data_IF_395850455940
#
_entry.id   IF_395850455940
#
_cell.length_a   1.000
_cell.length_b   1.000
_cell.length_c   1.000
_cell.angle_alpha   90.00
_cell.angle_beta   90.00
_cell.angle_gamma   90.00
#
_symmetry.space_group_name_H-M   'P 1'
#
loop_
_entity.id
_entity.type
_entity.pdbx_description
1 polymer ?
#
# COMPACT_ATOMS: atom_id res chain seq x y z
N UNK A 1 15.04 25.70 -2.24
CA UNK A 1 14.69 25.98 -2.95
C UNK A 1 13.69 26.79 -2.29
N UNK A 2 12.78 28.33 -2.97
CA UNK A 2 11.41 28.96 -2.40
C UNK A 2 10.64 28.13 -2.17
N UNK A 3 9.68 28.33 -1.38
CA UNK A 3 8.45 27.79 -1.02
C UNK A 3 7.64 28.29 -2.21
N UNK A 4 6.64 27.14 -2.49
CA UNK A 4 5.57 27.17 -3.54
C UNK A 4 6.46 27.11 -5.30
N UNK A 5 8.32 27.24 -5.08
CA UNK A 5 8.38 27.15 -6.67
C UNK A 5 8.65 26.13 -7.26
N UNK A 6 7.07 25.42 -7.25
CA UNK A 6 7.20 24.65 -8.69
C UNK A 6 8.03 24.43 -9.82
N UNK A 7 8.63 25.67 -10.32
CA UNK A 7 9.13 25.37 -11.67
C UNK A 7 10.78 25.75 -10.93
N UNK A 8 11.31 26.07 -10.09
CA UNK A 8 12.29 25.40 -9.61
C UNK A 8 12.56 24.45 -9.35
N UNK A 9 11.57 23.25 -8.57
CA UNK A 9 11.19 21.96 -8.42
C UNK A 9 11.63 21.00 -9.50
N UNK A 10 10.82 21.57 -10.49
CA UNK A 10 10.89 20.66 -11.62
C UNK A 10 12.07 20.72 -12.29
N UNK A 11 12.91 21.87 -12.31
CA UNK A 11 14.27 22.41 -12.78
C UNK A 11 15.22 21.58 -12.19
N UNK A 12 14.90 21.68 -10.75
CA UNK A 12 16.30 20.49 -10.27
C UNK A 12 16.50 18.88 -10.22
N UNK A 13 14.75 18.79 -10.63
CA UNK A 13 14.67 17.23 -10.89
C UNK A 13 15.05 17.11 -12.06
N UNK A 14 15.09 17.58 -13.40
CA UNK A 14 15.80 17.41 -14.61
C UNK A 14 17.25 17.41 -14.48
N UNK A 15 17.80 18.20 -13.68
CA UNK A 15 19.18 18.38 -13.39
C UNK A 15 19.64 16.89 -12.89
N UNK A 16 19.28 16.83 -11.38
CA UNK A 16 19.48 15.30 -10.88
C UNK A 16 18.94 14.15 -11.76
N UNK A 17 17.99 14.12 -13.02
CA UNK A 17 18.21 12.97 -13.71
C UNK A 17 19.58 12.63 -14.28
N UNK A 18 19.85 14.27 -14.93
CA UNK A 18 21.14 14.20 -16.09
C UNK A 18 22.40 13.95 -15.00
N UNK A 19 22.32 14.24 -13.96
CA UNK A 19 24.01 14.46 -13.45
C UNK A 19 23.46 12.53 -12.77
N UNK A 20 22.91 12.19 -12.26
CA UNK A 20 22.72 10.55 -12.09
C UNK A 20 22.44 10.69 -10.12
N UNK A 21 22.68 11.78 -9.41
CA UNK A 21 22.89 11.90 -8.14
C UNK A 21 22.11 13.61 -7.71
N UNK A 22 20.98 13.56 -7.12
CA UNK A 22 20.77 15.15 -6.18
C UNK A 22 19.81 14.86 -5.78
N UNK A 23 20.24 15.56 -4.62
CA UNK A 23 20.19 16.06 -3.30
C UNK A 23 18.98 17.48 -3.48
N UNK A 24 18.06 17.82 -3.41
CA UNK A 24 17.14 18.62 -3.30
C UNK A 24 15.91 18.97 -2.29
N UNK A 25 16.64 20.28 -1.45
CA UNK A 25 16.32 20.85 -0.10
C UNK A 25 14.90 21.86 -0.25
N UNK A 26 13.64 21.14 -0.40
CA UNK A 26 12.10 21.65 -0.17
C UNK A 26 12.28 22.82 0.93
N UNK A 27 11.60 23.78 0.93
CA UNK A 27 11.48 24.42 2.46
C UNK A 27 10.15 23.85 2.66
N UNK A 28 10.76 23.68 4.16
CA UNK A 28 10.03 23.35 5.62
C UNK A 28 8.49 24.02 5.57
N UNK A 29 7.41 23.08 6.23
CA UNK A 29 5.92 23.85 5.72
C UNK A 29 5.44 24.42 4.33
N UNK A 30 6.19 23.90 3.82
CA UNK A 30 5.91 24.94 2.62
C UNK A 30 4.82 23.15 1.26
N UNK A 31 3.80 24.23 0.59
CA UNK A 31 2.93 23.44 -0.27
C UNK A 31 3.79 24.12 -1.81
N UNK A 32 4.21 22.97 -2.79
CA UNK A 32 4.17 23.27 -3.98
C UNK A 32 2.83 22.15 -4.97
N UNK A 33 2.16 23.37 -5.31
CA UNK A 33 1.35 22.95 -5.52
C UNK A 33 1.18 22.95 -7.16
N UNK A 34 0.96 21.58 -8.02
CA UNK A 34 1.91 21.26 -9.18
C UNK A 34 -0.39 21.68 -10.07
N UNK A 35 -0.15 22.31 -10.82
CA UNK A 35 -1.23 22.98 -11.47
C UNK A 35 -1.77 22.07 -13.10
N UNK A 36 -0.73 21.48 -13.24
CA UNK A 36 -0.80 20.65 -14.66
C UNK A 36 0.30 19.91 -14.29
N UNK A 37 0.40 18.69 -15.38
CA UNK A 37 1.24 17.60 -15.46
C UNK A 37 2.45 18.40 -16.38
N UNK A 38 3.85 17.79 -16.22
CA UNK A 38 5.03 18.06 -16.64
C UNK A 38 5.08 17.46 -17.57
N UNK A 39 4.72 16.10 -18.03
CA UNK A 39 4.86 14.87 -19.11
C UNK A 39 3.33 14.77 -19.45
N UNK A 40 2.79 14.60 -20.47
CA UNK A 40 1.63 14.56 -20.89
C UNK A 40 1.51 14.04 -22.53
N UNK A 41 0.95 13.08 -22.78
CA UNK A 41 0.11 12.34 -22.13
C UNK A 41 0.84 11.12 -21.12
N UNK A 42 2.71 11.12 -21.76
CA UNK A 42 3.45 10.20 -21.19
C UNK A 42 3.20 8.73 -21.24
N UNK A 43 4.22 7.94 -21.25
CA UNK A 43 4.21 6.35 -21.36
C UNK A 43 3.04 5.67 -20.75
N UNK A 44 2.84 5.93 -19.76
CA UNK A 44 1.63 5.73 -18.66
C UNK A 44 1.19 6.53 -17.89
N UNK A 45 0.53 7.63 -18.66
CA UNK A 45 0.06 8.39 -18.58
C UNK A 45 0.59 10.07 -17.73
N UNK A 46 -0.42 10.90 -17.64
CA UNK A 46 0.30 12.30 -17.17
C UNK A 46 0.95 12.63 -16.13
N UNK A 47 2.04 13.18 -15.57
CA UNK A 47 2.79 12.94 -14.48
C UNK A 47 2.81 14.72 -14.12
N UNK A 48 2.47 15.24 -12.55
CA UNK A 48 3.04 16.50 -12.34
C UNK A 48 4.43 16.66 -12.06
N UNK A 49 5.49 16.14 -11.49
CA UNK A 49 6.86 15.70 -11.69
C UNK A 49 7.52 15.16 -13.05
N UNK A 50 8.59 15.81 -13.57
CA UNK A 50 9.17 15.10 -14.28
C UNK A 50 9.45 13.77 -13.95
N UNK A 51 9.37 12.61 -15.45
CA UNK A 51 9.35 11.30 -14.40
C UNK A 51 10.79 11.01 -14.19
N UNK A 52 11.34 10.35 -12.83
CA UNK A 52 12.24 9.95 -12.37
C UNK A 52 13.16 8.96 -13.06
N UNK A 53 14.45 9.49 -13.86
CA UNK A 53 15.11 8.30 -14.28
C UNK A 53 17.01 8.41 -13.53
N UNK A 54 17.32 9.00 -13.18
CA UNK A 54 18.23 9.39 -11.78
C UNK A 54 17.99 8.96 -10.78
N UNK A 55 18.99 9.40 -10.02
CA UNK A 55 18.88 9.00 -8.24
C UNK A 55 18.73 10.54 -8.00
N UNK A 56 17.31 10.74 -7.54
CA UNK A 56 16.45 12.23 -6.98
C UNK A 56 16.28 12.01 -5.70
N UNK A 57 16.54 12.49 -4.60
CA UNK A 57 16.20 12.66 -3.14
C UNK A 57 15.26 13.71 -3.04
N UNK A 58 14.09 13.86 -2.30
CA UNK A 58 13.83 14.97 -2.33
C UNK A 58 13.85 14.94 -0.41
N UNK A 59 14.33 16.34 -0.05
CA UNK A 59 13.90 16.24 1.72
C UNK A 59 13.48 17.52 1.75
N UNK A 60 12.50 17.64 3.00
CA UNK A 60 11.82 18.73 3.22
C UNK A 60 11.45 18.31 4.73
N UNK A 61 10.72 18.93 5.26
CA UNK A 61 10.18 18.54 6.94
C UNK A 61 8.42 19.57 6.88
N UNK A 62 7.29 18.36 6.54
CA UNK A 62 6.31 19.05 6.48
C UNK A 62 6.10 19.90 5.51
N UNK A 63 6.64 19.26 4.24
CA UNK A 63 6.97 20.05 3.20
C UNK A 63 5.68 18.79 2.22
N UNK A 64 4.94 19.62 1.89
CA UNK A 64 3.18 18.40 0.34
C UNK A 64 3.73 19.12 -0.77
N UNK A 65 4.15 18.06 -2.00
CA UNK A 65 3.37 18.36 -2.86
C UNK A 65 2.29 17.96 -3.27
N UNK A 66 1.72 18.44 -4.35
CA UNK A 66 -0.04 18.34 -3.93
C UNK A 66 -0.21 19.02 -5.40
N UNK A 67 -1.08 17.87 -6.11
CA UNK A 67 -2.24 18.28 -7.34
C UNK A 67 -3.35 19.33 -6.86
N UNK A 68 -3.08 20.63 -7.65
CA UNK A 68 -3.88 21.73 -7.43
C UNK A 68 -4.89 22.15 -8.71
N UNK A 69 -4.89 20.86 -9.55
CA UNK A 69 -6.27 20.97 -11.18
C UNK A 69 -6.78 20.18 -10.52
N UNK A 70 -7.81 20.73 -11.53
CA UNK A 70 -9.04 19.23 -12.23
C UNK A 70 -8.51 18.78 -13.06
N UNK A 71 -7.83 19.09 -13.67
CA UNK A 71 -7.07 17.96 -14.73
C UNK A 71 -6.31 16.86 -14.17
N UNK A 72 -6.75 15.56 -13.84
CA UNK A 72 -6.12 14.49 -13.38
C UNK A 72 -4.50 14.46 -13.73
N UNK A 73 -3.68 13.65 -13.14
CA UNK A 73 -2.51 13.46 -13.70
C UNK A 73 -1.74 13.00 -11.85
N UNK A 74 -0.94 12.17 -11.68
CA UNK A 74 -0.53 11.80 -10.99
C UNK A 74 0.60 12.15 -10.14
N UNK A 75 1.33 12.73 -9.35
CA UNK A 75 2.36 13.41 -8.67
C UNK A 75 3.82 13.03 -9.00
N UNK A 76 4.07 11.90 -9.48
CA UNK A 76 5.56 11.40 -9.59
C UNK A 76 5.21 10.26 -10.34
N UNK A 77 6.26 9.85 -11.38
CA UNK A 77 6.61 8.17 -11.77
C UNK A 77 8.01 8.10 -11.48
N UNK A 78 8.08 6.58 -11.23
CA UNK A 78 9.87 6.49 -11.19
C UNK A 78 10.05 5.03 -12.24
N UNK A 79 11.01 5.84 -13.44
CA UNK A 79 11.19 4.70 -14.70
C UNK A 79 12.21 3.60 -14.02
N UNK A 80 12.02 2.92 -14.95
CA UNK A 80 13.09 1.45 -14.41
C UNK A 80 14.41 2.25 -14.77
N UNK A 81 15.21 1.69 -13.88
CA UNK A 81 16.80 2.13 -13.44
C UNK A 81 17.19 3.79 -12.20
N UNK A 82 15.62 4.69 -11.98
CA UNK A 82 15.36 5.59 -11.51
C UNK A 82 15.33 5.09 -10.16
N UNK A 83 15.67 6.46 -9.32
CA UNK A 83 15.64 6.14 -7.84
C UNK A 83 15.05 7.56 -7.32
N UNK A 84 13.88 7.34 -6.57
CA UNK A 84 13.19 8.79 -5.90
C UNK A 84 13.30 8.06 -4.44
N UNK A 85 14.02 9.33 -3.94
CA UNK A 85 13.84 9.12 -2.34
C UNK A 85 13.07 10.61 -2.04
N UNK A 86 12.27 10.25 -0.80
CA UNK A 86 11.35 11.34 -0.23
C UNK A 86 11.16 11.11 1.38
N UNK A 87 11.91 12.15 2.18
CA UNK A 87 12.65 12.46 3.30
C UNK A 87 11.59 13.43 3.51
N UNK A 88 11.05 13.39 4.48
CA UNK A 88 9.63 14.31 5.16
C UNK A 88 8.72 14.69 3.97
N UNK A 89 8.03 14.42 2.92
CA UNK A 89 7.33 15.09 1.76
C UNK A 89 6.23 14.05 2.56
N UNK A 90 5.11 15.09 1.80
CA UNK A 90 3.63 14.33 2.14
C UNK A 90 3.43 14.73 0.38
N UNK A 91 3.04 13.49 -0.19
CA UNK A 91 2.76 13.28 -1.50
C UNK A 91 0.78 13.65 -1.46
N UNK A 92 0.30 14.39 -2.65
CA UNK A 92 -1.24 14.26 -1.90
C UNK A 92 -2.09 14.67 -3.39
N UNK A 93 -3.15 14.64 -3.52
CA UNK A 93 -4.46 14.55 -4.71
C UNK A 93 -3.91 14.51 -5.66
N UNK A 94 -2.99 13.41 -5.87
CA UNK A 94 -2.59 12.69 -7.46
C UNK A 94 -3.54 12.08 -7.93
N UNK A 95 -4.38 11.69 -9.28
CA UNK A 95 -5.04 11.11 -9.98
C UNK A 95 -4.88 10.56 -11.28
N UNK A 96 -4.90 9.28 -11.31
CA UNK A 96 -4.60 8.73 -12.11
C UNK A 96 -5.94 7.92 -12.59
N UNK A 97 -6.88 8.94 -13.38
CA UNK A 97 -8.16 8.66 -13.82
C UNK A 97 -8.44 8.43 -14.96
N UNK A 98 -7.53 9.38 -15.94
CA UNK A 98 -7.78 9.51 -17.45
C UNK A 98 -7.68 8.00 -18.08
N UNK A 99 -8.60 7.78 -18.89
CA UNK A 99 -8.66 6.95 -19.68
C UNK A 99 -7.26 6.30 -20.80
N UNK A 100 -7.17 5.09 -20.60
CA UNK A 100 -5.99 5.13 -21.56
C UNK A 100 -4.84 4.63 -20.58
N UNK A 101 -3.69 4.21 -21.09
CA UNK A 101 -2.42 4.17 -20.53
C UNK A 101 -2.29 5.34 -19.35
N UNK A 102 -2.43 5.06 -17.83
CA UNK A 102 -2.04 6.07 -16.54
C UNK A 102 -3.41 5.98 -15.64
N UNK A 103 -3.63 4.41 -15.54
CA UNK A 103 -4.79 4.11 -14.64
C UNK A 103 -4.43 3.57 -12.99
N UNK A 104 -3.20 3.63 -13.14
CA UNK A 104 -2.15 3.33 -12.40
C UNK A 104 -1.42 3.98 -11.32
N UNK A 105 -1.30 3.80 -9.84
CA UNK A 105 -0.41 4.74 -8.79
C UNK A 105 -1.09 6.28 -8.56
N UNK A 106 -2.21 6.36 -8.24
CA UNK A 106 -2.36 7.55 -7.93
C UNK A 106 -1.59 8.63 -7.30
N UNK A 107 -0.81 8.63 -6.34
CA UNK A 107 -0.39 9.33 -6.17
C UNK A 107 1.28 9.23 -6.75
N UNK A 108 1.81 8.16 -6.61
CA UNK A 108 2.97 7.43 -7.88
C UNK A 108 2.75 6.32 -8.01
N UNK A 109 3.51 6.33 -9.51
CA UNK A 109 3.86 5.04 -10.18
C UNK A 109 5.17 4.76 -9.79
N UNK A 110 6.12 3.30 -9.36
CA UNK A 110 6.95 3.01 -9.34
C UNK A 110 7.53 2.16 -9.89
N UNK A 111 8.26 2.22 -11.26
CA UNK A 111 9.04 1.09 -12.05
C UNK A 111 10.33 1.22 -11.97
N UNK A 112 11.28 1.43 -10.55
CA UNK A 112 12.40 1.61 -10.42
C UNK A 112 12.08 1.21 -8.98
N UNK A 113 12.86 2.02 -7.90
CA UNK A 113 13.52 2.28 -6.45
C UNK A 113 12.65 3.45 -6.18
N UNK A 114 11.01 3.27 -4.81
CA UNK A 114 11.17 4.51 -4.69
C UNK A 114 11.68 4.05 -2.69
N UNK A 115 11.83 5.03 -1.97
CA UNK A 115 12.21 5.03 -1.00
C UNK A 115 11.38 5.73 -0.14
N UNK A 116 10.44 5.91 1.02
CA UNK A 116 9.84 6.77 1.61
C UNK A 116 10.85 6.73 3.13
N UNK A 117 10.45 7.85 3.79
CA UNK A 117 11.54 8.31 5.18
C UNK A 117 10.95 9.49 5.90
N UNK A 118 9.85 9.02 6.78
CA UNK A 118 8.78 9.91 7.58
C UNK A 118 8.09 11.41 6.29
N UNK A 119 7.62 10.38 5.38
CA UNK A 119 6.76 10.68 4.45
C UNK A 119 5.57 10.27 4.52
N UNK A 120 4.65 10.84 3.99
CA UNK A 120 3.20 10.66 3.54
C UNK A 120 2.69 10.63 2.60
N UNK A 121 1.88 9.58 1.98
CA UNK A 121 1.02 9.45 0.32
C UNK A 121 -0.26 9.38 0.78
N UNK A 122 -1.13 10.24 0.60
CA UNK A 122 -2.87 10.87 1.27
C UNK A 122 -3.11 11.25 0.00
N UNK A 123 -4.47 10.88 0.23
CA UNK A 123 -5.44 11.77 -0.57
C UNK A 123 -5.51 11.36 -2.01
N UNK A 124 -4.80 10.20 -2.40
CA UNK A 124 -4.42 9.90 -4.02
C UNK A 124 -5.40 8.87 -4.69
N UNK A 125 -5.84 9.00 -6.03
CA UNK A 125 -6.93 8.28 -6.80
C UNK A 125 -6.37 7.27 -8.21
N UNK A 126 -6.38 6.43 -7.61
CA UNK A 126 -6.38 5.53 -9.10
C UNK A 126 -7.50 4.62 -9.23
N UNK A 127 -8.04 4.87 -10.89
CA UNK A 127 -9.14 4.09 -11.44
C UNK A 127 -9.11 2.57 -11.11
N UNK A 128 -7.45 2.08 -11.45
CA UNK A 128 -7.61 0.78 -11.55
C UNK A 128 -6.27 0.16 -10.32
N UNK A 129 -5.26 0.53 -10.31
CA UNK A 129 -4.16 -0.04 -8.65
C UNK A 129 -3.42 0.94 -8.35
N UNK A 130 -3.35 0.49 -7.00
CA UNK A 130 -2.35 1.48 -5.91
C UNK A 130 -2.92 2.90 -6.00
N UNK A 131 -4.01 3.13 -5.26
CA UNK A 131 -4.04 4.89 -4.72
C UNK A 131 -2.88 5.51 -4.68
N UNK A 132 -2.43 4.92 -3.57
CA UNK A 132 -1.70 5.83 -3.22
C UNK A 132 -0.19 5.56 -3.99
N UNK A 133 0.25 4.10 -4.18
CA UNK A 133 1.22 3.69 -4.88
C UNK A 133 1.45 2.38 -5.61
N UNK A 134 1.68 2.54 -6.70
CA UNK A 134 1.60 0.86 -7.51
C UNK A 134 3.15 0.80 -7.63
N UNK A 135 3.56 -0.53 -7.29
CA UNK A 135 4.80 -1.21 -7.13
C UNK A 135 5.16 -2.18 -8.81
N UNK A 136 5.94 -1.75 -9.58
CA UNK A 136 5.28 -2.35 -11.34
C UNK A 136 6.23 -3.72 -10.85
N UNK A 137 6.18 -4.46 -12.02
CA UNK A 137 7.02 -5.30 -12.27
C UNK A 137 8.83 -5.10 -12.02
N UNK A 138 9.30 -6.36 -10.92
CA UNK A 138 10.27 -5.68 -10.26
C UNK A 138 11.15 -4.31 -10.06
N UNK A 139 10.15 -3.60 -9.68
CA UNK A 139 10.35 -2.07 -8.94
C UNK A 139 10.19 -2.59 -7.12
N UNK A 140 10.91 -1.75 -6.66
CA UNK A 140 11.01 -2.46 -5.06
C UNK A 140 10.86 -0.40 -4.53
N UNK A 141 10.25 -1.29 -3.49
CA UNK A 141 9.21 -0.22 -2.69
C UNK A 141 10.02 0.04 -1.05
N UNK A 142 10.60 0.51 -0.72
CA UNK A 142 11.21 0.88 0.85
C UNK A 142 10.27 1.75 1.58
N UNK A 143 9.73 1.44 2.81
CA UNK A 143 8.95 2.45 3.45
C UNK A 143 8.99 2.60 4.85
N UNK A 144 9.80 3.65 5.35
CA UNK A 144 10.49 3.74 6.56
C UNK A 144 9.44 5.05 7.52
N UNK A 145 9.21 4.60 8.85
CA UNK A 145 8.42 5.79 9.60
C UNK A 145 7.90 6.51 9.09
N UNK A 146 6.89 5.77 7.82
CA UNK A 146 6.12 7.09 6.82
C UNK A 146 4.46 6.23 6.68
N UNK A 147 3.87 6.86 6.30
CA UNK A 147 2.39 6.79 6.02
C UNK A 147 1.92 6.73 4.90
N UNK A 148 0.90 5.77 4.54
CA UNK A 148 -0.08 5.71 3.31
C UNK A 148 -1.32 5.58 3.61
N UNK A 149 -2.44 6.61 3.05
CA UNK A 149 -3.16 7.30 4.18
C UNK A 149 -4.23 7.47 3.72
N UNK A 150 -6.02 7.52 3.31
CA UNK A 150 -6.76 7.61 2.68
C UNK A 150 -6.49 8.07 1.20
N UNK A 151 -5.84 6.90 0.18
CA UNK A 151 -5.82 6.71 -1.08
C UNK A 151 -7.12 5.43 -1.18
N UNK A 152 -7.66 5.72 -2.31
CA UNK A 152 -8.34 5.09 -3.36
C UNK A 152 -8.12 4.50 -4.78
N UNK A 153 -8.34 3.26 -4.90
CA UNK A 153 -8.17 2.59 -6.12
C UNK A 153 -9.11 1.77 -6.67
N UNK A 154 -8.98 0.48 -7.83
CA UNK A 154 -9.71 -0.47 -7.85
C UNK A 154 -8.82 -1.51 -7.21
N UNK A 155 -7.96 -1.97 -7.37
CA UNK A 155 -6.97 -2.74 -6.17
C UNK A 155 -6.02 -2.23 -5.64
N UNK A 156 -5.46 -2.57 -4.57
CA UNK A 156 -4.87 -1.81 -3.57
C UNK A 156 -4.82 -0.40 -3.57
N UNK A 157 -6.13 -0.01 -2.39
CA UNK A 157 -6.15 1.33 -1.76
C UNK A 157 -4.77 2.41 -2.04
N UNK A 158 -4.27 1.60 -0.81
CA UNK A 158 -3.42 2.50 -0.25
C UNK A 158 -1.75 1.87 -1.16
N UNK A 159 -1.50 0.53 -1.29
CA UNK A 159 -0.68 0.04 -2.23
C UNK A 159 -0.89 -0.99 -3.13
N UNK A 160 -0.62 -1.20 -4.03
CA UNK A 160 -0.66 -2.59 -5.35
C UNK A 160 0.81 -3.16 -5.19
N UNK A 161 0.82 -4.01 -5.33
CA UNK A 161 2.24 -4.06 -5.72
C UNK A 161 1.92 -5.62 -7.18
N UNK A 162 3.05 -5.23 -8.23
CA UNK A 162 2.84 -6.57 -8.93
C UNK A 162 3.63 -7.36 -8.75
N UNK A 163 3.43 -8.62 -9.77
CA UNK A 163 4.59 -9.89 -10.05
C UNK A 163 5.76 -9.53 -10.28
N UNK A 164 7.08 -10.10 -9.33
CA UNK A 164 8.10 -9.78 -9.43
C UNK A 164 8.43 -7.85 -8.29
N UNK A 165 7.45 -7.17 -7.99
CA UNK A 165 7.62 -6.44 -7.51
C UNK A 165 7.78 -7.01 -6.32
N UNK A 166 8.47 -5.24 -5.06
CA UNK A 166 9.00 -5.45 -3.90
C UNK A 166 8.17 -4.80 -2.58
N UNK A 167 7.94 -4.98 -1.52
CA UNK A 167 7.68 -4.06 -0.72
C UNK A 167 8.32 -4.42 0.37
N UNK A 168 9.32 -3.60 1.25
CA UNK A 168 9.80 -3.30 2.43
C UNK A 168 9.51 -2.70 3.28
N UNK A 169 8.57 -2.71 4.59
CA UNK A 169 7.79 -1.39 5.18
C UNK A 169 8.34 -2.26 6.61
N UNK A 170 8.41 -0.67 7.32
CA UNK A 170 9.33 -0.49 8.96
C UNK A 170 8.61 0.08 9.70
N UNK A 171 8.60 0.09 10.98
CA UNK A 171 8.02 1.11 11.32
C UNK A 171 6.86 2.01 11.09
N UNK A 172 5.64 1.58 10.18
CA UNK A 172 5.14 2.79 9.61
C UNK A 172 3.76 2.08 9.64
N UNK A 173 2.82 2.97 9.25
CA UNK A 173 1.24 2.63 9.03
C UNK A 173 0.73 2.89 7.14
N UNK A 174 -0.45 1.97 7.00
CA UNK A 174 -0.90 1.95 6.10
C UNK A 174 -2.72 1.80 6.40
N UNK A 175 -3.29 3.08 6.48
CA UNK A 175 -4.47 2.90 6.91
C UNK A 175 -5.53 4.30 6.27
N UNK A 176 -6.39 3.36 6.52
CA UNK A 176 -7.56 4.65 6.07
C UNK A 176 -7.95 4.51 4.42
N UNK A 177 -7.47 3.25 3.90
CA UNK A 177 -7.51 3.46 2.71
C UNK A 177 -8.81 2.55 1.99
N UNK A 178 -9.35 3.15 0.89
CA UNK A 178 -10.33 2.25 0.06
C UNK A 178 -9.77 1.51 -1.74
N UNK A 179 -10.22 0.30 -1.16
CA UNK A 179 -10.16 -0.45 -2.23
C UNK A 179 -11.69 -0.63 -3.16
N UNK A 180 -12.39 -0.13 -4.48
CA UNK A 180 -13.83 -0.90 -5.11
C UNK A 180 -13.57 -2.47 -5.11
N UNK A 181 -11.90 -2.88 -5.55
CA UNK A 181 -11.70 -4.53 -5.46
C UNK A 181 -10.91 -5.00 -4.07
N UNK A 182 -10.34 -5.88 -5.00
CA UNK A 182 -9.50 -6.10 -3.11
C UNK A 182 -8.18 -5.27 -3.19
N UNK A 183 -8.02 -5.53 -1.30
CA UNK A 183 -7.01 -5.08 -1.02
C UNK A 183 -7.12 -3.63 -0.58
N UNK A 184 -7.83 -3.66 0.46
CA UNK A 184 -8.22 -2.09 0.52
C UNK A 184 -7.01 -1.64 1.01
N UNK A 185 -5.98 -1.94 1.93
CA UNK A 185 -4.56 -1.17 1.91
C UNK A 185 -3.71 -1.68 1.09
N UNK A 186 -3.45 -2.76 1.19
CA UNK A 186 -2.63 -3.56 0.51
C UNK A 186 -2.95 -5.08 -0.20
N UNK A 187 -2.72 -4.57 -1.59
CA UNK A 187 -2.96 -6.06 -2.47
C UNK A 187 -1.31 -6.25 -3.36
N UNK A 188 -1.46 -7.86 -3.35
CA UNK A 188 0.06 -7.75 -2.84
C UNK A 188 -0.12 -9.57 -4.29
N UNK A 189 0.66 -9.24 -5.27
CA UNK A 189 0.95 -9.95 -6.05
C UNK A 189 3.05 -10.73 -6.10
N UNK A 190 3.49 -9.77 -4.97
CA UNK A 190 4.86 -9.91 -5.12
C UNK A 190 5.24 -10.22 -4.25
N UNK A 191 6.64 -9.92 -3.47
CA UNK A 191 6.84 -9.99 -2.36
C UNK A 191 7.08 -9.18 -1.21
N UNK A 192 6.46 -9.07 -0.44
CA UNK A 192 5.61 -8.55 0.78
C UNK A 192 6.51 -8.58 2.21
N UNK A 193 7.45 -7.79 2.86
CA UNK A 193 7.63 -7.87 4.38
C UNK A 193 7.41 -6.05 5.00
N UNK A 194 6.70 -6.95 6.22
CA UNK A 194 5.83 -5.87 7.31
C UNK A 194 6.99 -6.01 8.52
N UNK A 195 7.39 -4.95 8.89
CA UNK A 195 8.05 -5.05 10.82
C UNK A 195 7.58 -3.83 11.31
N UNK A 196 6.58 -4.22 12.14
CA UNK A 196 5.94 -3.42 13.06
C UNK A 196 5.10 -2.18 12.28
N UNK A 197 4.55 -2.58 11.39
CA UNK A 197 3.64 -1.85 10.76
C UNK A 197 1.98 -2.25 11.12
N UNK A 198 1.83 -0.91 11.24
CA UNK A 198 0.04 -1.17 11.32
C UNK A 198 -0.90 -0.95 10.07
N UNK A 199 -1.34 -1.88 9.71
CA UNK A 199 -2.34 -2.20 8.49
C UNK A 199 -3.92 -1.96 9.14
N UNK A 200 -4.30 -0.84 9.08
CA UNK A 200 -5.49 -0.13 10.11
C UNK A 200 -6.62 0.55 9.33
N UNK A 201 -8.11 -0.01 9.56
CA UNK A 201 -9.15 0.98 8.73
C UNK A 201 -9.47 0.65 7.69
N UNK A 202 -8.79 -0.05 6.73
CA UNK A 202 -8.51 -0.23 5.31
C UNK A 202 -9.46 -0.76 5.14
N UNK A 203 -10.61 -0.51 3.64
CA UNK A 203 -12.06 -1.30 3.13
C UNK A 203 -11.84 -1.59 1.67
N UNK A 204 -12.02 -2.73 1.63
CA UNK A 204 -12.49 -3.32 0.41
C UNK A 204 -13.76 -3.49 0.06
N UNK A 205 -14.46 -2.78 -0.65
CA UNK A 205 -15.97 -2.52 -1.04
C UNK A 205 -16.53 -3.84 -1.51
N UNK A 206 -16.03 -4.01 -2.23
CA UNK A 206 -17.36 -5.45 -2.84
C UNK A 206 -16.19 -6.89 -2.60
N UNK A 207 -15.31 -6.64 -2.22
CA UNK A 207 -14.02 -7.83 -2.69
C UNK A 207 -14.00 -7.86 -1.72
N UNK A 208 -12.61 -9.23 -1.81
CA UNK A 208 -11.62 -9.25 -0.35
C UNK A 208 -10.26 -8.75 0.21
N UNK A 209 -10.29 -9.15 1.46
CA UNK A 209 -8.68 -8.62 2.01
C UNK A 209 -8.88 -7.12 2.39
N UNK A 210 -9.92 -6.74 3.46
CA UNK A 210 -10.25 -5.33 3.47
C UNK A 210 -9.07 -4.62 4.03
N UNK A 211 -7.95 -5.11 4.79
CA UNK A 211 -6.38 -5.33 5.05
C UNK A 211 -5.32 -5.27 3.92
N UNK A 212 -5.59 -6.63 3.33
CA UNK A 212 -4.04 -7.02 2.70
C UNK A 212 -5.33 -8.30 1.67
N UNK A 213 -4.76 -8.36 0.68
CA UNK A 213 -5.30 -9.18 -0.18
C UNK A 213 -3.67 -9.73 -0.88
N UNK A 214 -3.34 -11.28 -0.75
CA UNK A 214 -1.78 -11.75 -1.28
C UNK A 214 -2.18 -13.15 -2.05
N UNK A 215 -1.65 -12.88 -2.97
CA UNK A 215 -2.16 -13.63 -4.50
C UNK A 215 -0.94 -14.34 -5.10
N UNK A 216 -0.25 -15.65 -4.79
CA UNK A 216 1.08 -15.92 -5.81
C UNK A 216 2.78 -16.02 -4.93
N UNK A 217 2.49 -14.86 -4.11
CA UNK A 217 3.84 -14.20 -3.70
C UNK A 217 4.24 -14.63 -1.77
N UNK A 218 5.23 -14.35 -1.58
CA UNK A 218 5.77 -14.48 -0.47
C UNK A 218 5.10 -13.40 0.34
N UNK A 219 4.69 -13.60 1.61
CA UNK A 219 3.99 -12.27 2.28
C UNK A 219 4.69 -12.27 3.81
N UNK A 220 5.39 -11.78 4.44
CA UNK A 220 5.90 -12.11 6.06
C UNK A 220 5.49 -10.68 6.23
N UNK A 221 4.94 -10.68 8.30
CA UNK A 221 4.83 -9.81 9.03
C UNK A 221 5.30 -9.99 10.20
N UNK A 222 6.50 -9.18 10.50
CA UNK A 222 7.05 -9.45 11.65
C UNK A 222 6.48 -8.39 13.09
N UNK A 223 5.82 -8.83 14.02
CA UNK A 223 4.97 -7.73 14.74
C UNK A 223 4.10 -6.33 13.87
N UNK A 224 2.99 -6.14 14.92
CA UNK A 224 2.46 -4.71 14.62
C UNK A 224 0.99 -5.00 14.68
N UNK A 225 0.02 -4.69 13.38
CA UNK A 225 -1.22 -5.25 13.92
C UNK A 225 -2.08 -5.29 12.88
N UNK A 226 -3.36 -5.89 12.34
CA UNK A 226 -4.23 -5.86 11.05
C UNK A 226 -5.39 -5.59 12.54
N UNK A 227 -6.08 -4.14 12.14
CA UNK A 227 -6.89 -3.58 13.38
C UNK A 227 -7.96 -2.60 12.16
N UNK A 228 -9.40 -3.35 12.77
CA UNK A 228 -10.41 -2.51 12.32
C UNK A 228 -10.85 -2.47 10.51
N UNK A 229 -10.30 -3.47 10.26
CA UNK A 229 -10.38 -3.45 8.44
C UNK A 229 -11.86 -4.40 8.19
N UNK A 230 -12.15 -3.95 6.44
CA UNK A 230 -13.39 -4.30 6.50
C UNK A 230 -12.98 -4.73 4.93
N UNK A 231 -13.96 -5.77 4.94
CA UNK A 231 -14.16 -6.46 3.26
C UNK A 231 -15.53 -6.70 2.99
N UNK A 232 -16.20 -6.58 1.87
CA UNK A 232 -17.17 -7.03 1.97
C UNK A 232 -17.52 -8.45 1.37
N UNK A 233 -16.28 -9.18 1.04
CA UNK A 233 -16.66 -10.53 0.87
C UNK A 233 -15.59 -11.13 1.93
N UNK A 234 -14.32 -11.93 1.40
CA UNK A 234 -13.51 -12.89 2.71
C UNK A 234 -12.32 -11.53 3.09
N UNK A 235 -11.70 -12.49 4.11
CA UNK A 235 -10.81 -12.02 4.62
C UNK A 235 -10.75 -10.47 5.41
N UNK A 236 -11.19 -9.84 5.80
CA UNK A 236 -11.76 -8.44 7.02
C UNK A 236 -10.40 -7.94 7.02
N UNK A 237 -9.68 -8.81 7.70
CA UNK A 237 -7.54 -8.55 7.67
C UNK A 237 -7.17 -8.54 6.44
N UNK A 238 -7.02 -10.32 6.73
CA UNK A 238 -6.06 -10.96 5.16
C UNK A 238 -7.11 -11.73 4.59
N UNK A 239 -6.91 -11.67 3.30
CA UNK A 239 -7.55 -12.89 2.11
C UNK A 239 -6.04 -13.32 1.71
N UNK A 240 -5.93 -14.71 1.85
CA UNK A 240 -4.53 -15.21 1.45
C UNK A 240 -5.07 -16.08 -0.07
N UNK A 241 -4.79 -16.26 -1.13
CA UNK A 241 -5.45 -16.96 -2.02
C UNK A 241 -3.91 -17.15 -2.61
N UNK A 242 -3.34 -18.83 -2.02
CA UNK A 242 -2.01 -19.05 -2.52
C UNK A 242 -0.71 -18.98 -2.34
N UNK A 243 -1.01 -17.82 -1.49
CA UNK A 243 0.36 -17.19 -1.18
C UNK A 243 1.59 -18.16 0.36
N UNK A 244 2.78 -17.77 0.11
CA UNK A 244 2.75 -18.03 1.28
C UNK A 244 3.14 -16.93 2.19
N UNK A 245 2.05 -17.10 3.37
CA UNK A 245 1.59 -15.97 4.86
C UNK A 245 1.96 -16.45 5.99
N UNK A 246 3.36 -15.58 6.66
CA UNK A 246 4.01 -15.84 7.48
C UNK A 246 4.23 -15.09 8.39
N UNK A 247 2.98 -14.93 9.95
CA UNK A 247 2.77 -13.94 10.93
C UNK A 247 3.77 -14.11 12.04
N UNK A 248 4.37 -12.90 12.40
CA UNK A 248 5.15 -13.31 14.01
C UNK A 248 4.96 -12.30 14.86
N UNK A 249 4.21 -13.01 16.07
CA UNK A 249 3.59 -11.72 17.10
C UNK A 249 3.11 -10.57 16.56
N UNK A 250 2.23 -10.95 15.48
CA UNK A 250 1.28 -9.64 14.69
C UNK A 250 -0.50 -9.80 15.57
N UNK A 251 -0.74 -8.78 15.87
CA UNK A 251 -2.13 -8.65 16.53
C UNK A 251 -3.38 -8.61 15.59
N UNK A 252 -4.40 -9.59 15.52
CA UNK A 252 -5.34 -9.53 14.33
C UNK A 252 -6.39 -9.31 14.81
N UNK A 253 -6.85 -7.91 14.79
CA UNK A 253 -8.59 -7.84 15.42
C UNK A 253 -9.34 -6.50 15.24
N UNK A 254 -10.46 -6.75 15.43
CA UNK A 254 -11.70 -6.07 14.99
C UNK A 254 -11.68 -5.77 13.70
N UNK A 255 -11.19 -7.21 12.61
CA UNK A 255 -11.29 -6.85 11.15
C UNK A 255 -12.83 -7.91 10.83
N UNK A 256 -13.48 -7.15 9.55
CA UNK A 256 -14.58 -7.29 9.49
C UNK A 256 -15.15 -8.10 8.18
N UNK A 257 -15.14 -9.37 7.88
CA UNK A 257 -15.51 -9.48 6.46
C UNK A 257 -17.30 -9.89 6.06
N UNK A 258 -17.50 -9.51 5.00
CA UNK A 258 -19.16 -10.15 4.52
C UNK A 258 -19.61 -11.22 4.31
N UNK A 259 -18.48 -12.42 4.58
CA UNK A 259 -18.77 -13.32 4.39
C UNK A 259 -17.65 -14.01 5.21
N UNK A 260 -16.62 -14.74 4.92
CA UNK A 260 -15.40 -15.40 5.83
C UNK A 260 -14.40 -15.16 6.38
N UNK A 261 -13.96 -15.19 7.14
CA UNK A 261 -12.44 -15.43 7.44
C UNK A 261 -12.59 -13.75 7.95
N UNK A 262 -13.11 -12.98 8.81
CA UNK A 262 -13.44 -12.36 9.79
C UNK A 262 -12.07 -11.13 9.47
N UNK A 263 -10.77 -11.96 10.53
CA UNK A 263 -8.87 -11.80 10.75
C UNK A 263 -8.63 -12.31 9.22
N UNK A 264 -8.75 -13.74 8.87
CA UNK A 264 -7.90 -14.26 7.66
C UNK A 264 -8.93 -15.34 7.12
N UNK A 265 -8.71 -14.83 6.28
CA UNK A 265 -9.33 -15.67 5.12
C UNK A 265 -8.31 -16.67 4.36
N UNK A 266 -7.98 -17.97 4.62
CA UNK A 266 -6.77 -18.56 3.16
C UNK A 266 -7.39 -19.71 2.53
N UNK A 267 -7.30 -19.67 1.52
CA UNK A 267 -7.45 -20.30 0.46
C UNK A 267 -6.12 -20.51 -0.35
N UNK A 268 -5.90 -22.34 -0.72
CA UNK A 268 -5.29 -22.94 -1.44
C UNK A 268 -3.47 -22.46 -0.83
N UNK A 269 -3.68 -21.48 -0.29
CA UNK A 269 -2.21 -20.72 0.22
C UNK A 269 -1.78 -21.64 1.59
N UNK A 270 -0.76 -21.29 1.65
CA UNK A 270 -0.16 -21.91 3.52
C UNK A 270 0.53 -20.57 4.39
N UNK A 271 -0.39 -20.79 5.49
CA UNK A 271 -0.47 -19.60 6.89
C UNK A 271 -0.09 -19.92 7.94
N UNK A 272 1.18 -19.61 7.96
CA UNK A 272 2.15 -19.55 9.65
C UNK A 272 2.03 -18.34 10.64
N UNK A 273 1.04 -18.65 11.58
CA UNK A 273 1.22 -17.90 13.17
C UNK A 273 1.95 -17.91 14.15
N UNK A 274 2.97 -17.57 14.59
CA UNK A 274 3.90 -17.65 15.21
C UNK A 274 3.71 -16.51 16.11
N UNK A 275 3.02 -17.15 17.69
CA UNK A 275 3.03 -16.20 18.31
C UNK A 275 1.63 -15.26 18.22
N UNK A 276 1.38 -13.96 19.12
CA UNK A 276 0.50 -12.72 19.10
C UNK A 276 -1.06 -13.37 18.65
N UNK A 277 -1.72 -12.51 18.14
CA UNK A 277 -3.53 -12.69 18.66
C UNK A 277 -4.16 -12.91 17.38
N UNK A 278 -5.16 -13.38 17.40
CA UNK A 278 -6.46 -12.97 16.49
C UNK A 278 -8.11 -13.03 17.37
N UNK A 279 -8.32 -11.68 17.59
CA UNK A 279 -9.41 -11.51 18.51
C UNK A 279 -10.37 -10.63 18.45
N UNK A 280 -11.47 -11.16 18.30
CA UNK A 280 -12.74 -9.94 18.25
C UNK A 280 -12.94 -9.51 16.45
N UNK A 281 -12.08 -10.32 15.67
CA UNK A 281 -12.78 -10.63 14.33
C UNK A 281 -14.21 -10.68 14.03
N UNK A 282 -14.77 -10.25 13.13
CA UNK A 282 -16.58 -10.77 12.44
C UNK A 282 -16.43 -11.44 11.12
N UNK A 283 -16.86 -12.24 10.93
CA UNK A 283 -17.09 -12.72 9.92
C UNK A 283 -19.26 -13.05 9.65
N UNK A 284 -20.07 -12.57 8.52
CA UNK A 284 -21.25 -12.48 8.15
C UNK A 284 -21.32 -14.30 7.96
N UNK A 285 -20.42 -15.05 7.16
CA UNK A 285 -20.56 -16.21 7.41
C UNK A 285 -19.92 -17.01 8.34
N UNK A 286 -18.76 -17.61 7.96
CA UNK A 286 -17.99 -18.35 9.09
C UNK A 286 -16.54 -18.27 9.45
N UNK A 287 -15.65 -18.74 10.39
CA UNK A 287 -14.16 -18.01 10.57
C UNK A 287 -14.09 -16.82 10.90
N UNK A 288 -15.10 -16.42 11.83
CA UNK A 288 -14.60 -15.26 12.85
C UNK A 288 -13.42 -14.44 12.81
N UNK A 289 -12.57 -15.58 13.22
CA UNK A 289 -11.05 -15.37 13.21
C UNK A 289 -10.83 -15.71 12.12
N UNK A 290 -10.67 -17.29 11.98
CA UNK A 290 -10.00 -18.15 10.31
C UNK A 290 -10.54 -18.62 10.18
N UNK A 291 -10.84 -18.75 8.66
CA UNK A 291 -11.15 -19.40 8.06
C UNK A 291 -10.59 -20.15 6.31
N UNK A 292 -10.54 -21.54 6.39
CA UNK A 292 -9.62 -22.41 5.50
C UNK A 292 -10.38 -22.91 4.18
N UNK A 293 -10.44 -22.41 3.29
CA UNK A 293 -10.88 -23.10 2.27
C UNK A 293 -9.72 -23.40 1.33
N UNK A 294 -8.95 -24.76 1.59
CA UNK A 294 -7.68 -25.57 1.53
C UNK A 294 -6.31 -24.81 2.02
N UNK A 295 -5.34 -25.17 1.23
CA UNK A 295 -4.32 -25.13 1.86
C UNK A 295 -3.68 -25.74 3.69
N UNK A 296 -2.73 -24.72 3.58
CA UNK A 296 -2.63 -25.29 5.19
C UNK A 296 -2.26 -23.79 6.03
N UNK A 297 -2.77 -23.62 7.62
CA UNK A 297 -3.11 -22.96 8.48
C UNK A 297 -2.47 -23.66 9.65
N UNK A 298 -1.12 -23.13 10.35
CA UNK A 298 -0.30 -23.67 11.55
C UNK A 298 -0.13 -22.79 12.62
N UNK A 299 -0.87 -22.77 13.65
CA UNK A 299 -0.69 -21.98 14.60
C UNK A 299 0.61 -22.59 16.05
N UNK A 300 1.23 -21.67 16.08
CA UNK A 300 2.39 -21.53 17.10
C UNK A 300 2.51 -20.69 18.19
N UNK A 301 1.93 -20.98 18.68
CA UNK A 301 1.75 -19.82 20.53
C UNK A 301 0.62 -18.76 20.00
N UNK A 302 -0.08 -18.77 18.72
CA UNK A 302 -0.99 -17.98 18.47
C UNK A 302 -2.50 -18.22 19.35
N UNK A 303 -2.85 -17.10 19.53
CA UNK A 303 -4.47 -16.97 20.19
C UNK A 303 -5.14 -16.68 19.65
N UNK A 304 -6.27 -17.56 19.03
CA UNK A 304 -7.52 -17.37 18.64
C UNK A 304 -8.48 -17.53 19.76
N UNK A 305 -9.30 -16.08 19.84
CA UNK A 305 -10.67 -15.72 20.54
C UNK A 305 -11.23 -15.21 20.73
N UNK A 306 -12.58 -15.06 20.74
CA UNK A 306 -13.49 -13.83 20.60
C UNK A 306 -13.80 -13.04 19.35
N UNK A 307 -13.95 -14.53 18.39
CA UNK A 307 -13.94 -14.20 17.34
C UNK A 307 -15.72 -14.55 17.15
N UNK A 308 -16.11 -14.41 15.94
CA UNK A 308 -17.77 -14.17 15.75
C UNK A 308 -18.04 -14.38 14.28
N UNK A 309 -18.96 -15.02 13.67
CA UNK A 309 -19.41 -16.56 14.69
C UNK A 309 -18.59 -17.08 15.28
N UNK A 310 -17.55 -17.46 14.77
CA UNK A 310 -16.68 -18.61 15.05
C UNK A 310 -14.92 -18.60 15.05
N UNK A 311 -14.12 -19.07 16.04
CA UNK A 311 -12.48 -18.88 16.03
C UNK A 311 -12.07 -19.30 14.53
N UNK A 312 -12.34 -20.49 14.25
CA UNK A 312 -11.46 -21.42 13.46
C UNK A 312 -12.38 -22.18 12.86
N UNK A 313 -13.06 -21.64 10.99
CA UNK A 313 -13.19 -23.00 10.72
C UNK A 313 -12.54 -23.38 9.43
N UNK A 314 -12.15 -24.60 9.29
CA UNK A 314 -12.74 -25.63 9.91
C UNK A 314 -11.79 -25.65 11.76
N UNK A 315 -12.35 -26.39 12.30
CA UNK A 315 -11.21 -26.47 13.74
C UNK A 315 -10.09 -26.76 13.61
N UNK A 316 -9.02 -25.85 13.96
CA UNK A 316 -7.50 -26.12 13.99
C UNK A 316 -7.05 -26.33 15.28
N UNK A 317 -5.66 -27.03 14.98
CA UNK A 317 -5.11 -27.24 16.28
C UNK A 317 -4.29 -25.67 17.06
N UNK A 318 -4.79 -25.89 18.09
CA UNK A 318 -4.33 -24.58 18.81
C UNK A 318 -5.51 -23.34 18.98
N UNK A 319 -6.64 -23.83 18.33
CA UNK A 319 -7.86 -23.13 18.04
C UNK A 319 -9.31 -23.75 18.68
#
# INVERSE_FOLDING_TARGET
MACGDVAGLISAINDANSTGLGVIQLTTNCVYTLTGPTVSPGANGPDGLPVITGNVTLVGANTTITRGSATAFRIAEVAPGGTLTLNGITVSGGSATTAGAGINGGGILDAGTLRLTSSVVTGNLASNVGGGIEVANNAVLDVNSSQVTHNTAGDGGGIHINSGGSLSATSSQISDNTASGAGGGISNFGNVTLTSVDVRRNHALNFEGGGITTNGGNFTMNSGSLDGNTSGSLGGGIANFGSQLMMQSVTVTNNTAGQNGGGLYNDSGNAQLIGGQVTVNTAGGQGGGIFVNGGTVTLTGTFVSANTPDNCVPGLAGC
#
